data_IF_761417845952
#
_entry.id   IF_761417845952
#
_cell.length_a   1.000
_cell.length_b   1.000
_cell.length_c   1.000
_cell.angle_alpha   90.00
_cell.angle_beta   90.00
_cell.angle_gamma   90.00
#
_symmetry.space_group_name_H-M   'P 1'
#
loop_
_entity.id
_entity.type
_entity.pdbx_description
1 polymer ?
#
# COMPACT_ATOMS: atom_id res chain seq x y z
N UNK A 1 -3.63 -10.49 1.91
CA UNK A 1 -5.03 -9.64 2.26
C UNK A 1 -4.49 -8.19 2.75
N UNK A 2 -5.78 -7.66 3.36
CA UNK A 2 -5.96 -6.05 3.34
C UNK A 2 -5.37 -6.26 5.08
N UNK A 3 -6.48 -6.67 5.73
CA UNK A 3 -5.88 -6.78 7.46
C UNK A 3 -5.36 -8.08 7.61
N UNK A 4 -4.26 -8.36 7.98
CA UNK A 4 -3.77 -9.42 8.10
C UNK A 4 -3.72 -10.63 7.72
N UNK A 5 -4.04 -11.30 8.48
CA UNK A 5 -4.70 -12.82 7.52
C UNK A 5 -5.78 -13.24 6.62
N UNK A 6 -6.90 -11.69 6.13
CA UNK A 6 -7.77 -12.05 5.59
C UNK A 6 -9.25 -11.75 6.30
N UNK A 7 -9.76 -11.85 5.53
CA UNK A 7 -11.48 -12.36 6.27
C UNK A 7 -11.67 -13.56 7.40
N UNK A 8 -10.26 -14.55 7.73
CA UNK A 8 -10.39 -15.27 8.52
C UNK A 8 -11.33 -16.51 7.53
N UNK A 9 -12.13 -16.61 6.43
CA UNK A 9 -12.63 -17.42 5.98
C UNK A 9 -11.42 -18.22 4.84
N UNK A 10 -11.17 -19.61 5.08
CA UNK A 10 -10.20 -20.30 4.66
C UNK A 10 -11.18 -21.27 3.69
N UNK A 11 -11.22 -21.30 2.41
CA UNK A 11 -11.30 -22.63 1.73
C UNK A 11 -11.18 -23.88 2.19
N UNK A 12 -12.08 -24.57 2.40
CA UNK A 12 -12.08 -25.89 3.22
C UNK A 12 -10.75 -26.56 2.48
N UNK A 13 -9.92 -27.37 3.13
CA UNK A 13 -9.11 -28.32 2.53
C UNK A 13 -7.77 -27.66 1.74
N UNK A 14 -7.69 -26.51 1.77
CA UNK A 14 -7.18 -25.64 0.57
C UNK A 14 -5.86 -24.79 1.52
N UNK A 15 -6.13 -24.56 2.31
CA UNK A 15 -5.39 -23.22 2.59
C UNK A 15 -5.59 -22.00 2.22
N UNK A 16 -6.33 -22.15 1.40
CA UNK A 16 -6.65 -20.46 1.04
C UNK A 16 -7.56 -19.83 1.62
N UNK A 17 -6.75 -18.42 2.23
CA UNK A 17 -7.63 -17.55 3.14
C UNK A 17 -8.03 -16.65 2.36
N UNK A 18 -9.46 -16.55 2.14
CA UNK A 18 -9.90 -15.33 1.28
C UNK A 18 -10.05 -13.97 2.20
N UNK A 19 -9.18 -13.10 0.78
CA UNK A 19 -9.26 -11.26 1.18
C UNK A 19 -10.37 -10.40 1.94
N UNK A 20 -9.92 -9.76 2.84
CA UNK A 20 -11.20 -9.27 3.46
C UNK A 20 -10.98 -7.62 2.74
N UNK A 21 -11.05 -7.56 1.33
CA UNK A 21 -10.29 -6.42 0.66
C UNK A 21 -11.70 -5.51 0.68
N UNK A 22 -12.70 -6.45 0.74
CA UNK A 22 -14.30 -5.95 0.35
C UNK A 22 -14.27 -4.79 1.63
N UNK A 23 -14.13 -5.07 2.73
CA UNK A 23 -14.28 -3.79 3.87
C UNK A 23 -13.52 -2.50 3.48
N UNK A 24 -12.83 -2.41 2.19
CA UNK A 24 -12.40 -0.77 2.21
C UNK A 24 -13.86 -0.36 1.58
N UNK A 25 -15.09 -0.80 0.73
CA UNK A 25 -15.83 0.24 0.01
C UNK A 25 -16.35 0.82 1.27
N UNK A 26 -17.20 2.17 0.55
CA UNK A 26 -18.34 2.74 1.28
C UNK A 26 -19.53 2.04 1.15
N UNK A 27 -20.31 2.56 2.42
CA UNK A 27 -22.01 2.59 2.61
C UNK A 27 -22.28 3.19 1.56
N UNK A 28 -22.17 4.86 1.94
CA UNK A 28 -22.81 5.45 1.31
C UNK A 28 -22.73 5.66 0.34
N UNK A 29 -23.69 5.32 -0.65
CA UNK A 29 -24.12 5.23 -2.12
C UNK A 29 -23.76 6.57 -2.89
N UNK A 30 -23.00 8.07 -2.51
CA UNK A 30 -22.57 9.19 -2.60
C UNK A 30 -21.66 8.72 -3.34
N UNK A 31 -20.57 7.77 -2.24
CA UNK A 31 -19.14 8.14 -2.46
C UNK A 31 -18.47 7.76 -3.58
N UNK A 32 -17.57 8.06 -4.18
CA UNK A 32 -16.67 7.69 -5.04
C UNK A 32 -16.62 6.53 -4.85
N UNK A 33 -15.95 5.82 -3.84
CA UNK A 33 -15.87 4.44 -3.58
C UNK A 33 -17.21 3.37 -3.04
N UNK A 34 -18.20 3.82 -3.57
CA UNK A 34 -19.93 3.19 -3.25
C UNK A 34 -19.46 1.35 -3.54
N UNK A 35 -20.12 1.03 -2.22
CA UNK A 35 -20.08 -0.57 -3.18
C UNK A 35 -20.79 -1.18 -4.28
N UNK A 36 -20.61 -1.31 -5.15
CA UNK A 36 -21.62 -2.13 -6.33
C UNK A 36 -21.15 -3.77 -7.08
N UNK A 37 -21.70 -4.34 -7.49
CA UNK A 37 -21.38 -5.60 -7.94
C UNK A 37 -20.41 -5.84 -8.95
N UNK A 38 -19.61 -6.53 -9.31
CA UNK A 38 -18.38 -6.53 -9.80
C UNK A 38 -17.57 -4.81 -9.82
N UNK A 39 -17.51 -4.08 -8.96
CA UNK A 39 -16.82 -2.88 -8.83
C UNK A 39 -15.42 -3.07 -7.78
N UNK A 40 -14.49 -2.84 -8.41
CA UNK A 40 -12.95 -2.75 -7.59
C UNK A 40 -13.36 -1.58 -6.84
N UNK A 41 -12.58 -1.89 -5.32
CA UNK A 41 -12.59 -0.89 -4.63
C UNK A 41 -11.60 0.05 -4.26
N UNK A 42 -11.36 1.07 -4.23
CA UNK A 42 -9.88 1.73 -3.73
C UNK A 42 -9.25 0.85 -2.51
N UNK A 43 -7.68 0.78 -3.88
CA UNK A 43 -6.64 -0.19 -2.96
C UNK A 43 -5.61 0.44 -2.54
N UNK A 44 -5.47 0.20 -1.42
CA UNK A 44 -4.26 0.41 -0.50
C UNK A 44 -2.83 0.07 -1.04
N UNK A 45 -2.85 -0.86 -1.62
CA UNK A 45 -1.45 -1.49 -2.36
C UNK A 45 -0.95 -0.17 -3.53
N UNK A 46 0.46 0.45 -3.66
CA UNK A 46 1.06 0.64 -4.31
C UNK A 46 2.35 0.34 -4.49
N UNK A 47 2.75 -0.61 -6.12
CA UNK A 47 4.06 -1.28 -6.14
C UNK A 47 4.74 0.57 -6.80
N UNK A 48 5.74 0.54 -6.10
CA UNK A 48 6.57 2.36 -7.52
C UNK A 48 7.43 1.98 -7.87
N UNK A 49 7.75 2.90 -9.01
CA UNK A 49 9.15 2.83 -10.17
C UNK A 49 9.57 4.49 -10.23
N UNK A 50 10.40 4.79 -9.68
CA UNK A 50 11.19 6.31 -10.09
C UNK A 50 11.99 5.92 -11.18
N UNK A 51 11.95 6.71 -12.74
CA UNK A 51 12.99 6.69 -13.35
C UNK A 51 14.19 7.78 -13.38
N UNK A 52 14.91 7.95 -13.89
CA UNK A 52 16.36 8.49 -14.16
C UNK A 52 16.54 8.42 -15.31
N UNK A 53 16.56 10.16 -16.19
CA UNK A 53 17.12 9.68 -17.28
C UNK A 53 16.05 9.00 -18.58
N UNK A 54 14.54 8.79 -17.95
CA UNK A 54 14.06 7.40 -18.76
C UNK A 54 14.23 6.34 -18.75
N UNK A 55 15.10 5.91 -17.60
CA UNK A 55 15.60 4.53 -16.94
C UNK A 55 15.07 3.77 -15.52
N UNK A 56 14.73 3.01 -15.48
CA UNK A 56 14.36 2.48 -14.02
C UNK A 56 15.77 3.14 -13.07
N UNK A 57 15.72 3.53 -11.93
CA UNK A 57 16.64 4.81 -11.10
C UNK A 57 16.02 3.75 -9.85
N UNK A 58 15.43 3.45 -9.49
CA UNK A 58 14.89 2.52 -8.55
C UNK A 58 13.15 2.54 -7.87
N UNK A 59 13.18 0.95 -7.51
CA UNK A 59 11.89 0.09 -7.10
C UNK A 59 11.92 0.20 -6.01
N UNK A 60 10.68 0.70 -5.53
CA UNK A 60 10.39 0.93 -4.11
C UNK A 60 8.74 0.22 -3.26
N UNK A 61 8.89 0.15 -2.28
CA UNK A 61 7.57 -0.89 -1.45
C UNK A 61 7.73 -0.73 -0.41
N UNK A 62 6.78 -0.26 0.39
CA UNK A 62 6.79 -0.72 1.55
C UNK A 62 5.19 -1.07 2.23
N UNK A 63 5.29 -1.75 3.32
CA UNK A 63 4.00 -2.27 4.16
C UNK A 63 3.23 -1.75 4.47
N UNK A 64 1.69 -1.07 4.73
CA UNK A 64 1.14 -0.08 6.07
C UNK A 64 -0.03 0.46 5.55
N UNK A 65 -0.83 0.27 4.49
CA UNK A 65 -2.10 0.24 4.32
C UNK A 65 -2.44 1.82 3.72
N UNK A 66 -3.40 2.42 4.49
CA UNK A 66 -2.90 4.11 3.73
C UNK A 66 -1.67 4.73 4.48
N UNK A 67 -0.92 4.66 4.84
CA UNK A 67 0.50 4.76 5.60
C UNK A 67 1.31 4.64 4.55
N UNK A 68 1.21 3.60 3.38
CA UNK A 68 2.04 3.37 2.29
C UNK A 68 2.56 4.26 1.33
N UNK A 69 1.59 5.42 1.46
CA UNK A 69 2.54 6.40 0.32
C UNK A 69 2.90 7.68 1.05
N UNK A 70 3.18 7.61 2.35
CA UNK A 70 4.15 8.35 3.28
C UNK A 70 5.29 7.84 3.45
N UNK A 71 5.50 6.65 3.58
CA UNK A 71 6.42 6.02 3.56
C UNK A 71 7.43 6.04 2.44
N UNK A 72 6.49 5.80 1.10
CA UNK A 72 6.85 5.85 0.07
C UNK A 72 7.67 7.27 -0.42
N UNK A 73 6.97 8.78 0.41
CA UNK A 73 7.57 9.98 0.00
C UNK A 73 9.12 9.80 0.81
N UNK A 74 8.71 9.53 1.74
CA UNK A 74 10.05 9.55 2.97
C UNK A 74 11.37 8.87 2.61
N UNK A 75 11.25 7.30 1.89
CA UNK A 75 12.48 6.81 1.34
C UNK A 75 12.54 7.11 -0.12
N UNK A 76 11.59 7.65 -1.04
CA UNK A 76 12.27 8.35 -2.12
C UNK A 76 13.13 9.67 -1.85
N UNK A 77 12.30 10.31 -1.20
CA UNK A 77 12.79 11.71 -0.79
C UNK A 77 14.41 11.26 -0.24
N UNK A 78 14.40 10.71 0.36
CA UNK A 78 15.75 10.73 1.09
C UNK A 78 17.12 9.75 0.57
N UNK A 79 16.51 8.89 -1.01
CA UNK A 79 17.37 9.11 -1.76
C UNK A 79 17.40 9.70 -2.92
N UNK A 80 16.38 10.40 -3.53
CA UNK A 80 16.43 11.12 -4.34
C UNK A 80 17.13 12.49 -4.23
N UNK A 81 16.44 12.84 -3.08
CA UNK A 81 17.09 14.54 -2.71
C UNK A 81 18.34 14.88 -1.86
N UNK A 82 18.05 13.59 -0.86
CA UNK A 82 19.41 13.54 0.33
C UNK A 82 20.74 12.80 -0.28
N UNK A 83 20.47 12.11 -1.00
CA UNK A 83 21.61 11.27 -1.34
C UNK A 83 21.89 10.16 -0.49
N UNK A 84 21.08 10.37 0.51
CA UNK A 84 20.92 8.60 1.21
C UNK A 84 21.29 7.30 0.72
N UNK A 85 22.06 5.93 1.16
CA UNK A 85 21.89 4.80 0.25
C UNK A 85 20.71 4.26 1.12
N UNK A 86 20.01 3.20 0.22
CA UNK A 86 19.08 1.95 0.65
C UNK A 86 18.85 2.09 2.06
N UNK A 87 20.08 1.44 2.37
CA UNK A 87 19.70 0.98 3.97
C UNK A 87 19.53 2.52 4.99
N UNK A 88 20.04 3.52 4.74
CA UNK A 88 19.88 4.76 5.27
C UNK A 88 18.61 5.25 4.96
N UNK A 89 17.88 5.07 3.87
CA UNK A 89 16.92 5.50 3.76
C UNK A 89 15.66 4.74 4.47
N UNK A 90 16.01 3.48 4.66
CA UNK A 90 14.97 2.40 5.24
C UNK A 90 14.76 2.66 6.77
N UNK A 91 16.23 2.51 7.64
CA UNK A 91 16.16 3.14 9.12
C UNK A 91 16.11 4.52 9.50
N UNK A 92 15.79 5.55 8.42
CA UNK A 92 15.39 6.80 8.85
C UNK A 92 14.41 6.80 10.11
N UNK A 93 14.06 7.25 10.80
CA UNK A 93 13.06 7.98 11.46
C UNK A 93 11.81 8.08 10.74
N UNK A 94 10.63 7.19 10.70
CA UNK A 94 9.90 7.87 9.97
C UNK A 94 8.43 8.20 10.77
N UNK A 95 7.65 9.37 9.99
CA UNK A 95 6.48 10.09 10.56
C UNK A 95 4.99 9.56 9.63
N UNK A 96 4.23 8.64 10.04
CA UNK A 96 2.94 8.77 9.84
C UNK A 96 1.91 9.85 10.48
N UNK A 97 0.78 10.02 9.77
CA UNK A 97 -0.44 10.76 9.99
C UNK A 97 -1.65 9.79 9.98
N UNK A 98 -2.64 9.59 10.81
CA UNK A 98 -3.73 8.63 11.07
C UNK A 98 -2.90 7.56 11.03
N UNK A 99 -4.46 6.76 11.78
CA UNK A 99 -3.74 5.18 11.69
C UNK A 99 -3.63 4.23 10.84
N UNK A 100 -2.48 3.23 11.19
CA UNK A 100 -1.60 2.44 10.34
C UNK A 100 -2.62 0.74 10.39
#
# INVERSE_FOLDING_TARGET
>A
NYMGFGSGVVVDDTGIVLQNRGAYFSLDPTAANALAPAKRTLHTLIPSIALRNGRPGMVFGAMGGDGQPQTHLQVYTAVARFGLNIQQAIEMPRWVHGAT
#
